data_IF_958026054140
#
_entry.id   IF_958026054140
#
_cell.length_a   1.000
_cell.length_b   1.000
_cell.length_c   1.000
_cell.angle_alpha   90.00
_cell.angle_beta   90.00
_cell.angle_gamma   90.00
#
_symmetry.space_group_name_H-M   'P 1'
#
loop_
_entity.id
_entity.type
_entity.pdbx_description
1 polymer ?
#
# COMPACT_ATOMS: atom_id res chain seq x y z
N UNK A 1 6.16 -10.93 15.41
CA UNK A 1 4.78 -10.17 14.67
C UNK A 1 4.13 -8.89 15.38
N UNK A 2 3.11 -8.85 16.06
CA UNK A 2 2.63 -7.06 16.35
C UNK A 2 4.25 -6.26 16.53
N UNK A 3 4.76 -6.09 17.54
CA UNK A 3 6.20 -5.31 18.07
C UNK A 3 6.79 -5.13 16.47
N UNK A 4 7.01 -6.01 15.66
CA UNK A 4 7.68 -5.40 14.49
C UNK A 4 6.46 -4.57 13.94
N UNK A 5 5.31 -4.84 13.65
CA UNK A 5 4.71 -3.55 13.29
C UNK A 5 3.99 -2.80 14.02
N UNK A 6 4.26 -2.49 15.08
CA UNK A 6 4.15 -1.28 15.93
C UNK A 6 5.41 -0.58 16.02
N UNK A 7 6.83 -1.41 15.45
CA UNK A 7 8.02 -0.42 15.18
C UNK A 7 7.96 0.10 13.68
N UNK A 8 7.12 -0.51 13.48
CA UNK A 8 7.35 0.01 11.71
C UNK A 8 6.52 1.46 11.45
N UNK A 9 5.61 1.72 12.20
CA UNK A 9 4.14 3.28 12.61
C UNK A 9 5.27 3.65 13.47
N UNK A 10 5.85 3.10 14.54
CA UNK A 10 6.13 3.84 15.57
C UNK A 10 7.72 4.94 14.81
N UNK A 11 8.14 3.91 13.88
CA UNK A 11 9.95 4.46 13.71
C UNK A 11 10.10 4.90 12.33
N UNK A 12 8.70 5.00 11.30
CA UNK A 12 8.70 5.48 10.28
C UNK A 12 9.65 6.48 9.84
N UNK A 13 9.63 7.72 10.77
CA UNK A 13 10.93 8.72 10.43
C UNK A 13 12.13 7.88 10.82
N UNK A 14 12.43 7.36 11.16
CA UNK A 14 14.43 6.94 11.90
C UNK A 14 14.47 5.99 10.69
N UNK A 15 15.43 6.97 9.87
CA UNK A 15 16.43 6.26 8.68
C UNK A 15 17.86 5.47 9.24
N UNK A 16 17.87 5.45 10.31
CA UNK A 16 18.53 4.92 11.32
C UNK A 16 18.41 3.62 12.45
N UNK A 17 19.04 2.71 11.84
CA UNK A 17 18.94 1.77 13.21
C UNK A 17 18.35 0.00 12.51
N UNK A 18 18.93 -1.14 13.13
CA UNK A 18 19.32 -2.14 12.78
C UNK A 18 17.54 -2.95 13.29
N UNK A 19 16.98 -3.76 11.48
CA UNK A 19 15.72 -4.60 12.06
C UNK A 19 16.36 -5.79 11.34
N UNK A 20 15.61 -6.65 12.51
CA UNK A 20 15.76 -8.37 11.93
C UNK A 20 15.31 -8.46 10.30
N UNK A 21 16.17 -9.61 9.65
CA UNK A 21 15.49 -9.72 8.32
C UNK A 21 13.75 -10.77 8.88
N UNK A 22 13.44 -11.34 10.12
CA UNK A 22 12.28 -11.94 10.03
C UNK A 22 11.04 -10.49 9.77
N UNK A 23 11.70 -9.83 11.03
CA UNK A 23 10.68 -8.49 11.03
C UNK A 23 10.41 -7.58 9.74
N UNK A 24 11.67 -7.77 8.91
CA UNK A 24 11.34 -6.98 7.51
C UNK A 24 10.21 -7.67 6.61
N UNK A 25 10.77 -9.08 6.34
CA UNK A 25 10.04 -9.97 5.66
C UNK A 25 8.46 -10.42 6.06
N UNK A 26 8.11 -9.91 7.35
CA UNK A 26 6.71 -10.10 8.16
C UNK A 26 5.86 -8.87 7.70
N UNK A 27 6.83 -7.70 8.08
CA UNK A 27 6.24 -6.28 6.98
C UNK A 27 6.02 -6.37 5.81
N UNK A 28 6.88 -7.04 4.97
CA UNK A 28 6.65 -6.33 3.68
C UNK A 28 5.52 -7.29 2.99
N UNK A 29 5.43 -8.81 3.49
CA UNK A 29 4.44 -9.78 3.30
C UNK A 29 2.63 -9.02 3.39
N UNK A 30 2.58 -8.45 4.56
CA UNK A 30 1.72 -8.09 4.99
C UNK A 30 1.36 -6.88 3.91
N UNK A 31 2.39 -5.96 3.79
CA UNK A 31 1.94 -5.23 3.48
C UNK A 31 1.69 -5.76 1.53
N UNK A 32 2.29 -6.64 0.97
CA UNK A 32 2.26 -7.00 -0.57
C UNK A 32 0.73 -7.83 -0.44
N UNK A 33 0.23 -8.39 0.57
CA UNK A 33 -0.87 -8.90 0.45
C UNK A 33 -2.04 -7.70 0.66
N UNK A 34 -1.78 -7.15 1.22
CA UNK A 34 -2.64 -5.60 1.34
C UNK A 34 -2.72 -5.04 0.03
N UNK A 35 -1.68 -5.15 -1.11
CA UNK A 35 -1.86 -4.24 -1.98
C UNK A 35 -2.17 -5.46 -3.08
N UNK A 36 -1.86 -6.96 -3.05
CA UNK A 36 -2.36 -7.29 -4.34
C UNK A 36 -3.86 -7.83 -4.01
N UNK A 37 -4.36 -7.54 -2.51
CA UNK A 37 -6.50 -7.41 -2.11
C UNK A 37 -6.45 -6.15 -2.74
N UNK A 38 -6.20 -5.33 -2.43
CA UNK A 38 -6.51 -3.71 -2.87
C UNK A 38 -6.65 -3.41 -4.32
N UNK A 39 -5.53 -4.15 -5.00
CA UNK A 39 -5.51 -3.78 -6.21
C UNK A 39 -6.81 -4.79 -7.09
N UNK A 40 -7.11 -6.35 -6.62
CA UNK A 40 -7.92 -7.14 -7.35
C UNK A 40 -9.37 -6.48 -6.82
N UNK A 41 -9.81 -6.14 -5.38
CA UNK A 41 -10.73 -5.01 -5.08
C UNK A 41 -10.98 -4.03 -6.22
N UNK A 42 -9.92 -3.06 -6.15
CA UNK A 42 -9.96 -1.44 -7.47
C UNK A 42 -10.33 -2.49 -8.88
N UNK A 43 -9.81 -3.69 -9.43
CA UNK A 43 -10.15 -3.59 -10.39
C UNK A 43 -11.35 -4.91 -10.73
N UNK A 44 -12.04 -5.11 -9.46
CA UNK A 44 -13.54 -5.62 -9.41
C UNK A 44 -14.40 -4.63 -9.22
N UNK A 45 -14.19 -3.33 -8.41
CA UNK A 45 -15.30 -2.51 -8.16
C UNK A 45 -14.84 -1.46 -10.02
N UNK A 46 -13.92 -1.41 -10.35
CA UNK A 46 -13.99 -1.22 -11.85
C UNK A 46 -14.54 -1.66 -13.19
N UNK A 47 -14.94 -3.04 -12.94
CA UNK A 47 -15.56 -3.97 -13.73
C UNK A 47 -17.16 -3.36 -14.14
N UNK A 48 -16.88 -3.97 -15.84
CA UNK A 48 -18.47 -3.83 -16.13
C UNK A 48 -19.88 -3.79 -15.22
N UNK A 49 -19.45 -5.35 -14.66
CA UNK A 49 -20.80 -5.33 -14.12
C UNK A 49 -21.05 -4.88 -12.80
N UNK A 50 -19.71 -4.25 -12.08
CA UNK A 50 -20.14 -3.29 -11.00
C UNK A 50 -20.55 -1.75 -11.69
N UNK A 51 -20.11 -1.51 -12.61
CA UNK A 51 -20.55 -0.28 -13.28
C UNK A 51 -21.67 -0.17 -14.43
N UNK A 52 -22.50 -1.20 -14.14
CA UNK A 52 -23.34 -1.72 -15.30
C UNK A 52 -24.63 -1.65 -14.05
N UNK A 53 -24.41 -2.28 -13.07
CA UNK A 53 -25.03 -2.26 -12.06
C UNK A 53 -25.36 -0.81 -11.27
N UNK A 54 -24.52 0.07 -11.35
CA UNK A 54 -24.98 1.39 -10.96
C UNK A 54 -25.48 2.25 -12.11
N UNK A 55 -25.61 2.25 -13.15
CA UNK A 55 -25.74 2.63 -14.30
C UNK A 55 -27.60 2.04 -14.70
N UNK A 56 -27.67 0.69 -14.24
CA UNK A 56 -28.96 0.19 -14.44
C UNK A 56 -29.88 0.92 -13.39
N UNK A 57 -29.86 1.01 -12.47
CA UNK A 57 -30.04 2.11 -10.91
C UNK A 57 -30.27 3.84 -10.95
N UNK A 58 -29.78 4.07 -12.28
CA UNK A 58 -29.40 4.91 -12.47
C UNK A 58 -30.15 6.48 -12.48
N UNK A 59 -31.32 6.18 -12.22
CA UNK A 59 -32.79 7.10 -12.03
C UNK A 59 -33.31 7.70 -10.27
N UNK A 60 -32.22 6.92 -9.54
CA UNK A 60 -32.90 7.16 -8.02
C UNK A 60 -32.16 7.35 -7.41
N UNK A 61 -32.20 8.05 -5.83
CA UNK A 61 -30.91 8.59 -4.96
C UNK A 61 -30.23 7.52 -4.56
N UNK A 62 -30.76 6.42 -4.79
CA UNK A 62 -29.79 5.30 -4.65
C UNK A 62 -28.50 5.49 -5.49
N UNK A 63 -27.97 6.00 -6.66
CA UNK A 63 -27.48 5.89 -7.48
C UNK A 63 -26.32 6.76 -6.72
N UNK A 64 -26.59 7.72 -6.52
CA UNK A 64 -25.59 9.14 -5.89
C UNK A 64 -25.26 8.34 -4.60
N UNK A 65 -25.66 7.92 -3.70
CA UNK A 65 -25.22 6.85 -2.50
C UNK A 65 -23.94 6.12 -2.87
N UNK A 66 -24.33 4.83 -3.77
CA UNK A 66 -23.44 3.99 -4.17
C UNK A 66 -22.03 4.40 -5.17
N UNK A 67 -22.61 5.48 -5.71
CA UNK A 67 -21.29 6.12 -6.17
C UNK A 67 -20.38 6.84 -5.34
N UNK A 68 -20.78 7.43 -4.50
CA UNK A 68 -20.07 8.54 -3.45
C UNK A 68 -19.25 7.39 -2.60
N UNK A 69 -20.27 6.83 -2.46
CA UNK A 69 -19.51 5.41 -1.15
C UNK A 69 -18.28 5.10 -1.74
N UNK A 70 -18.07 4.14 -3.37
CA UNK A 70 -17.42 3.66 -3.76
C UNK A 70 -16.23 4.54 -3.92
N UNK A 71 -16.46 6.33 -4.22
CA UNK A 71 -15.79 7.29 -4.66
C UNK A 71 -14.46 7.49 -3.08
N UNK A 72 -15.43 7.15 -1.96
CA UNK A 72 -14.94 7.42 -0.94
C UNK A 72 -14.28 6.44 -0.24
N UNK A 73 -14.37 5.04 -0.70
CA UNK A 73 -13.63 3.81 -0.56
C UNK A 73 -12.30 3.72 -1.35
N UNK A 74 -12.42 4.26 -2.65
CA UNK A 74 -11.05 4.48 -3.29
C UNK A 74 -10.08 5.24 -2.90
N UNK A 75 -10.58 6.28 -2.41
CA UNK A 75 -9.79 7.58 -1.64
C UNK A 75 -9.68 7.19 -1.01
N UNK A 76 -9.84 6.42 0.30
CA UNK A 76 -9.27 5.96 1.83
C UNK A 76 -8.05 5.06 1.76
N UNK A 77 -8.24 4.11 0.38
CA UNK A 77 -7.44 3.50 -0.14
C UNK A 77 -6.43 3.85 -0.61
N UNK A 78 -6.10 4.88 -1.59
CA UNK A 78 -5.28 5.66 -2.10
C UNK A 78 -4.43 6.85 -0.86
N UNK A 79 -5.48 7.16 0.33
CA UNK A 79 -4.56 7.91 1.09
C UNK A 79 -3.54 6.75 2.20
N UNK A 80 -4.11 5.62 2.28
CA UNK A 80 -3.74 4.74 2.95
C UNK A 80 -2.26 3.72 2.50
N UNK A 81 -2.04 4.25 1.04
CA UNK A 81 -1.04 3.93 0.45
C UNK A 81 0.07 4.61 0.02
N UNK A 82 -0.51 6.58 0.51
CA UNK A 82 0.84 7.53 0.63
C UNK A 82 0.78 7.24 2.11
N UNK A 83 0.61 6.79 3.05
CA UNK A 83 1.17 6.77 4.02
C UNK A 83 1.72 5.47 4.81
N UNK A 84 1.50 4.61 4.05
CA UNK A 84 2.09 3.22 4.52
C UNK A 84 3.44 3.36 3.33
N UNK A 85 3.56 4.56 2.33
CA UNK A 85 4.54 4.48 1.46
C UNK A 85 6.15 4.89 2.28
N UNK A 86 5.94 6.14 3.22
CA UNK A 86 7.32 6.89 3.93
C UNK A 86 7.41 5.16 4.68
N UNK A 87 6.76 4.70 5.53
CA UNK A 87 7.62 3.72 6.29
C UNK A 87 8.35 2.68 5.67
N UNK A 88 7.56 2.15 4.15
CA UNK A 88 8.18 0.79 3.23
C UNK A 88 9.48 1.44 2.87
N UNK A 89 9.72 2.79 2.38
CA UNK A 89 11.36 3.40 2.18
C UNK A 89 11.99 3.22 3.53
N UNK A 90 11.53 3.68 4.62
CA UNK A 90 12.29 3.75 6.00
C UNK A 90 12.99 2.36 6.23
N UNK A 91 11.90 0.90 6.23
CA UNK A 91 12.63 -0.27 6.40
C UNK A 91 13.65 -0.65 4.77
N UNK A 92 13.46 -0.44 3.85
CA UNK A 92 14.07 -0.88 2.78
C UNK A 92 15.17 -0.02 2.59
N UNK A 93 15.02 0.95 2.74
CA UNK A 93 16.73 2.03 3.22
C UNK A 93 17.62 1.59 4.11
N UNK A 94 17.01 1.06 5.79
CA UNK A 94 17.80 -0.09 6.42
C UNK A 94 18.62 -0.82 6.26
N UNK A 95 18.00 -2.12 4.87
CA UNK A 95 18.16 -2.86 5.14
C UNK A 95 19.20 -2.82 3.50
N UNK A 96 19.37 -1.92 2.68
CA UNK A 96 19.71 -1.68 1.59
C UNK A 96 21.45 -0.87 2.35
N UNK A 97 21.38 -0.20 3.46
CA UNK A 97 22.25 0.14 4.15
C UNK A 97 22.76 -0.91 4.61
N UNK A 98 22.12 -2.44 5.37
CA UNK A 98 22.65 -3.35 6.12
C UNK A 98 23.55 -4.49 5.11
N UNK A 99 23.26 -3.94 3.84
CA UNK A 99 24.51 -4.96 2.86
C UNK A 99 25.69 -4.03 1.78
N UNK A 100 26.16 -2.57 2.82
CA UNK A 100 27.33 -2.36 2.39
C UNK A 100 27.57 -1.62 1.05
N UNK A 101 26.40 -1.65 0.22
CA UNK A 101 25.97 -1.09 -0.95
C UNK A 101 25.93 0.42 -1.26
N UNK A 102 26.08 0.59 -2.15
CA UNK A 102 26.68 2.71 -2.11
C UNK A 102 24.84 2.74 -2.05
N UNK A 103 24.45 3.88 -1.38
CA UNK A 103 23.34 4.73 -0.85
C UNK A 103 22.37 5.14 -2.49
N UNK A 104 23.26 5.73 -3.42
CA UNK A 104 22.68 5.46 -5.19
C UNK A 104 21.87 4.50 -5.65
N UNK A 105 22.37 3.27 -5.34
CA UNK A 105 21.18 2.47 -5.78
C UNK A 105 20.11 2.35 -5.39
N UNK A 106 19.45 2.95 -4.61
CA UNK A 106 18.34 2.89 -3.34
C UNK A 106 17.43 3.76 -4.15
N UNK A 107 17.83 3.95 -5.19
CA UNK A 107 16.71 5.11 -6.24
C UNK A 107 16.56 4.14 -7.28
N UNK A 108 16.88 2.60 -7.47
CA UNK A 108 16.08 2.10 -8.07
C UNK A 108 15.07 1.26 -7.61
N UNK A 109 15.17 1.15 -6.10
CA UNK A 109 13.84 0.48 -4.83
C UNK A 109 12.17 0.87 -5.37
N UNK A 110 12.53 2.31 -5.01
CA UNK A 110 11.08 3.20 -4.89
C UNK A 110 10.65 2.99 -6.49
N UNK A 111 11.10 2.15 -7.23
CA UNK A 111 10.89 2.19 -8.77
C UNK A 111 10.09 0.84 -8.45
N UNK A 112 10.99 -0.54 -8.15
CA UNK A 112 9.74 -1.63 -7.64
C UNK A 112 8.99 -1.50 -7.16
N UNK A 113 8.66 -0.73 -6.25
CA UNK A 113 7.84 -0.60 -4.92
C UNK A 113 6.66 -0.02 -5.91
N UNK A 114 7.17 1.11 -6.98
CA UNK A 114 5.77 1.40 -7.65
C UNK A 114 5.37 0.73 -8.86
N UNK A 115 6.32 -0.18 -9.38
CA UNK A 115 5.70 -1.24 -10.20
C UNK A 115 5.53 -2.96 -9.68
N UNK A 116 5.51 -2.66 -8.87
CA UNK A 116 4.63 -3.97 -8.40
C UNK A 116 5.62 -5.11 -8.77
N UNK A 117 6.73 -5.33 -8.47
CA UNK A 117 7.51 -6.59 -9.32
C UNK A 117 9.02 -6.57 -8.68
#
# INVERSE_FOLDING_TARGET
MIRAFKTYWLKYFQFRGRTSRANYWWVTLINFAIAVFSYLLFAFLLSNPVIDSVQTLGHSGGYLLITCGLGLVAFLFTVYRLVTFIPDLSISYRRYMDTGLSPYFFIVEPLMLFFGL
#
